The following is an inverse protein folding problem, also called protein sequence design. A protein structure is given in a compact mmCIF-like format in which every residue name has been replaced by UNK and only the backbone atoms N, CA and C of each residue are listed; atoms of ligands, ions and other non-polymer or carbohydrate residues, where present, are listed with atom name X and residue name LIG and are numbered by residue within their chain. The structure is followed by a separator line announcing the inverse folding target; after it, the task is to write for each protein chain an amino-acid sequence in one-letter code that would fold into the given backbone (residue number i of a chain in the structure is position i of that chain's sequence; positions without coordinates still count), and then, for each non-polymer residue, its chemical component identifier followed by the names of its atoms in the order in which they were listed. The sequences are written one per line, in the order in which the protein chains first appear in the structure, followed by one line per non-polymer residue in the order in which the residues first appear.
data_IF_531853681535
#
_entry.id   IF_531853681535
#
_cell.length_a   1.000
_cell.length_b   1.000
_cell.length_c   1.000
_cell.angle_alpha   90.00
_cell.angle_beta   90.00
_cell.angle_gamma   90.00
#
_symmetry.space_group_name_H-M   'P 1'
#
loop_
_entity.id
_entity.type
_entity.pdbx_description
1 polymer ?
#
# COMPACT_ATOMS: atom_id res chain seq x y z
N UNK A 1 6.53 -3.41 -2.61
CA UNK A 1 6.57 -2.17 -3.54
C UNK A 1 8.05 -0.89 -2.59
N UNK A 2 9.24 -0.79 -3.90
CA UNK A 2 10.19 -0.22 -3.48
C UNK A 2 10.15 1.09 -2.84
N UNK A 3 10.33 1.74 -1.39
CA UNK A 3 10.47 2.75 -0.89
C UNK A 3 10.96 4.33 -1.62
N UNK A 4 11.41 4.08 -2.73
CA UNK A 4 11.94 5.04 -3.94
C UNK A 4 11.48 5.25 -4.97
N UNK A 5 10.79 4.08 -4.84
CA UNK A 5 9.38 4.23 -6.40
C UNK A 5 8.33 4.70 -5.67
N UNK A 6 7.66 4.49 -4.37
CA UNK A 6 6.66 5.06 -3.83
C UNK A 6 7.02 6.92 -3.91
N UNK A 7 8.08 7.13 -3.33
CA UNK A 7 8.41 8.67 -3.18
C UNK A 7 8.57 9.40 -4.18
N UNK A 8 9.15 9.28 -5.71
CA UNK A 8 8.89 9.36 -6.36
C UNK A 8 7.53 9.69 -6.91
N UNK A 9 6.73 8.55 -7.27
CA UNK A 9 5.21 8.84 -7.50
C UNK A 9 4.50 9.71 -6.42
N UNK A 10 4.94 10.01 -5.27
CA UNK A 10 4.03 10.80 -4.45
C UNK A 10 4.62 12.26 -4.98
N UNK A 11 5.99 12.05 -5.23
CA UNK A 11 6.79 13.82 -5.88
C UNK A 11 5.68 14.29 -7.02
N UNK A 12 5.51 12.93 -7.82
CA UNK A 12 4.89 13.89 -8.92
C UNK A 12 3.68 13.95 -8.91
N UNK A 13 2.99 13.42 -7.92
CA UNK A 13 1.19 13.72 -7.31
C UNK A 13 1.10 15.10 -6.71
N UNK A 14 2.33 15.38 -5.77
CA UNK A 14 2.24 16.63 -5.00
C UNK A 14 2.86 17.51 -5.96
N UNK A 15 3.59 17.65 -7.11
CA UNK A 15 3.74 18.74 -7.80
C UNK A 15 2.61 19.09 -8.34
N UNK A 16 2.11 18.03 -9.21
CA UNK A 16 0.58 18.11 -10.04
C UNK A 16 -0.54 19.03 -8.79
N UNK A 17 -0.89 18.71 -7.53
CA UNK A 17 -1.46 19.49 -6.90
C UNK A 17 -0.71 20.80 -6.74
N UNK A 18 0.54 21.24 -6.14
CA UNK A 18 0.91 22.53 -6.63
C UNK A 18 0.35 23.47 -7.96
N UNK A 19 0.88 22.59 -8.64
CA UNK A 19 0.44 23.27 -10.38
C UNK A 19 -0.96 23.56 -10.28
N UNK A 20 -1.82 22.80 -10.13
CA UNK A 20 -3.73 22.67 -10.03
C UNK A 20 -3.35 23.96 -9.42
N UNK A 21 -3.19 24.06 -7.76
CA UNK A 21 -4.15 25.06 -7.42
C UNK A 21 -3.27 26.44 -7.58
N UNK A 22 -1.82 26.31 -7.88
CA UNK A 22 -1.70 27.85 -8.60
C UNK A 22 -1.96 28.27 -9.52
N UNK A 23 -3.14 27.36 -10.42
CA UNK A 23 -3.81 28.10 -11.43
C UNK A 23 -5.23 27.91 -11.05
N UNK A 24 -5.49 28.36 -9.45
CA UNK A 24 -7.08 28.21 -9.12
C UNK A 24 -8.04 27.23 -9.43
N UNK A 25 -8.04 26.01 -9.39
CA UNK A 25 -8.02 24.47 -9.15
C UNK A 25 -8.66 24.26 -7.33
N UNK A 26 -9.59 24.05 -7.61
CA UNK A 26 -10.00 23.39 -6.13
C UNK A 26 -9.77 21.99 -5.71
N UNK A 27 -10.31 21.51 -4.48
CA UNK A 27 -10.36 19.93 -4.08
C UNK A 27 -10.46 19.12 -4.85
N UNK A 28 -11.76 19.27 -5.86
CA UNK A 28 -12.82 18.48 -6.47
C UNK A 28 -12.02 18.32 -7.49
N UNK A 29 -11.75 19.49 -8.04
CA UNK A 29 -10.75 19.64 -9.55
C UNK A 29 -10.00 18.64 -9.54
N UNK A 30 -8.90 18.44 -8.40
CA UNK A 30 -7.84 17.89 -8.00
C UNK A 30 -8.05 16.54 -7.59
N UNK A 31 -9.17 15.96 -7.25
CA UNK A 31 -9.35 14.89 -6.37
C UNK A 31 -8.61 13.39 -7.10
N UNK A 32 -8.22 13.66 -8.51
CA UNK A 32 -7.71 12.52 -9.10
C UNK A 32 -6.36 12.47 -8.51
N UNK A 33 -5.76 13.63 -8.32
CA UNK A 33 -3.84 13.49 -8.13
C UNK A 33 -4.19 13.45 -6.54
N UNK A 34 -5.04 14.14 -5.42
CA UNK A 34 -5.39 13.68 -4.62
C UNK A 34 -5.16 12.57 -3.86
N UNK A 35 -6.00 11.72 -4.50
CA UNK A 35 -6.12 10.31 -4.70
C UNK A 35 -4.69 9.30 -4.96
N UNK A 36 -3.87 9.92 -5.61
CA UNK A 36 -2.95 9.19 -6.16
C UNK A 36 -1.57 9.70 -4.68
N UNK A 37 -1.80 10.93 -4.49
CA UNK A 37 -1.01 11.39 -3.59
C UNK A 37 -0.91 10.24 -2.36
N UNK A 38 -2.57 10.37 -1.82
CA UNK A 38 -2.79 9.52 -0.49
C UNK A 38 -2.68 7.93 -0.47
N UNK A 39 -2.61 7.38 -1.90
CA UNK A 39 -2.39 6.37 -2.16
C UNK A 39 -1.11 5.80 -1.99
N UNK A 40 0.26 7.02 -2.46
CA UNK A 40 1.50 6.77 -2.14
C UNK A 40 1.82 6.68 -0.53
N UNK A 41 1.11 8.06 0.01
CA UNK A 41 1.21 8.09 1.71
C UNK A 41 1.17 6.92 2.32
N UNK A 42 -0.37 6.52 2.12
CA UNK A 42 -0.55 4.70 2.45
C UNK A 42 0.30 3.75 2.21
N UNK A 43 1.03 3.65 1.01
CA UNK A 43 1.80 2.37 0.92
C UNK A 43 3.07 2.77 1.30
N UNK A 44 3.48 4.25 1.31
CA UNK A 44 4.52 4.47 2.43
C UNK A 44 4.63 4.37 4.21
N UNK A 45 3.30 4.36 4.22
CA UNK A 45 3.19 3.79 5.63
C UNK A 45 2.94 2.18 6.05
N UNK A 46 2.83 1.37 4.81
CA UNK A 46 3.04 -0.05 4.85
C UNK A 46 4.22 -0.28 4.80
N UNK A 47 5.24 0.10 4.22
CA UNK A 47 6.59 -0.06 3.55
C UNK A 47 6.88 0.43 5.31
N UNK A 48 7.23 1.42 5.91
CA UNK A 48 7.56 1.77 7.05
C UNK A 48 6.85 0.32 8.38
N UNK A 49 5.98 0.16 7.73
CA UNK A 49 5.60 -1.22 9.11
C UNK A 49 6.29 -2.41 8.54
N UNK A 50 6.44 -3.13 7.05
CA UNK A 50 7.04 -3.42 7.08
C UNK A 50 9.03 -3.68 7.39
N UNK A 51 9.27 -2.32 7.68
CA UNK A 51 10.62 -2.53 8.06
C UNK A 51 11.10 -2.51 9.71
N UNK A 52 9.43 -2.09 10.18
CA UNK A 52 9.74 -2.38 11.65
C UNK A 52 9.50 -3.34 12.09
N UNK A 53 8.72 -4.71 11.21
CA UNK A 53 8.62 -5.71 11.92
C UNK A 53 8.73 -6.95 10.77
N UNK A 54 10.17 -6.77 10.23
CA UNK A 54 10.37 -7.79 8.98
C UNK A 54 10.15 -9.06 9.07
N UNK A 55 9.69 -10.08 8.57
CA UNK A 55 9.73 -11.45 8.86
C UNK A 55 11.17 -11.95 9.31
N UNK A 56 10.93 -13.07 9.53
CA UNK A 56 12.36 -13.95 10.37
C UNK A 56 13.68 -14.12 8.98
N UNK A 57 13.08 -14.11 8.05
CA UNK A 57 13.79 -14.98 6.70
C UNK A 57 14.44 -13.38 6.11
N UNK A 58 13.89 -12.29 6.30
CA UNK A 58 14.82 -10.71 5.74
C UNK A 58 15.51 -10.63 7.32
N UNK A 59 15.55 -10.64 8.07
CA UNK A 59 17.04 -10.75 9.30
C UNK A 59 17.79 -11.25 8.79
N UNK A 60 17.52 -12.76 8.05
CA UNK A 60 18.99 -13.36 8.50
C UNK A 60 19.70 -12.78 6.82
N UNK A 61 19.36 -11.82 6.35
CA UNK A 61 19.83 -11.62 5.11
C UNK A 61 20.80 -9.90 5.12
N UNK A 62 20.57 -9.27 5.76
CA UNK A 62 21.65 -8.33 6.09
C UNK A 62 20.57 -6.81 5.40
N UNK A 63 19.72 -6.98 4.39
CA UNK A 63 19.28 -6.09 3.58
C UNK A 63 18.06 -5.20 4.58
N UNK A 64 17.53 -5.29 5.74
CA UNK A 64 17.08 -4.82 7.07
C UNK A 64 17.12 -3.14 6.89
N UNK A 65 18.85 -3.23 6.88
CA UNK A 65 19.03 -1.99 7.29
C UNK A 65 19.05 -0.50 6.38
N UNK A 66 19.54 -1.32 5.16
CA UNK A 66 19.65 -0.43 3.74
C UNK A 66 18.09 -0.24 3.36
N UNK A 67 17.34 -1.09 3.72
CA UNK A 67 15.47 -0.57 3.32
C UNK A 67 15.14 0.34 4.64
N UNK A 68 15.72 -0.33 5.32
CA UNK A 68 15.40 0.90 6.45
C UNK A 68 15.92 2.63 6.77
N UNK A 69 16.81 2.33 6.18
CA UNK A 69 17.51 4.08 5.72
C UNK A 69 16.78 4.37 4.24
N UNK A 70 16.25 3.66 3.48
CA UNK A 70 15.31 4.33 2.40
C UNK A 70 13.86 4.74 3.02
N UNK A 71 13.35 4.12 3.56
CA UNK A 71 12.12 4.14 4.29
C UNK A 71 12.20 5.23 4.76
N UNK A 72 13.07 5.47 5.81
CA UNK A 72 12.85 7.13 6.68
C UNK A 72 13.33 7.96 5.71
N UNK A 73 13.75 7.62 5.13
CA UNK A 73 14.62 9.14 4.21
C UNK A 73 13.44 9.64 3.35
N UNK A 74 12.61 8.29 2.77
CA UNK A 74 11.07 8.82 2.23
C UNK A 74 10.18 9.22 2.27
N UNK A 75 10.46 8.70 4.13
CA UNK A 75 9.29 9.24 4.68
C UNK A 75 9.34 11.07 5.45
N UNK A 76 10.76 11.48 5.80
CA UNK A 76 11.11 12.74 5.69
C UNK A 76 10.72 13.89 4.75
N UNK A 77 11.18 12.60 3.40
CA UNK A 77 10.60 13.96 2.54
C UNK A 77 9.04 14.17 2.03
N UNK A 78 8.55 12.96 2.84
CA UNK A 78 7.26 12.45 2.11
C UNK A 78 6.51 14.03 3.38
N UNK A 79 6.96 14.01 4.55
CA UNK A 79 6.50 14.89 5.69
C UNK A 79 7.07 16.30 5.04
N UNK A 80 7.75 16.63 4.78
CA UNK A 80 7.87 17.75 4.16
C UNK A 80 7.77 18.17 3.10
N UNK A 81 6.54 17.76 2.10
CA UNK A 81 5.69 17.37 1.31
C UNK A 81 4.31 17.73 1.84
N UNK A 82 3.79 17.21 2.84
CA UNK A 82 2.96 16.88 3.72
C UNK A 82 2.71 18.58 4.15
N UNK A 83 3.79 19.29 4.57
CA UNK A 83 3.79 20.32 5.93
C UNK A 83 3.31 21.24 4.57
N UNK A 84 4.22 21.16 3.18
CA UNK A 84 3.97 22.70 2.06
C UNK A 84 2.70 22.45 2.07
N UNK A 85 2.27 21.13 1.26
CA UNK A 85 1.00 21.20 1.31
C UNK A 85 0.05 21.64 1.79
N UNK A 86 -0.05 21.64 3.54
CA UNK A 86 -0.72 22.07 4.16
C UNK A 86 -0.89 23.44 4.54
N UNK A 87 0.50 24.02 4.30
CA UNK A 87 0.58 25.17 4.56
C UNK A 87 -0.08 26.29 3.45
N UNK A 88 -0.02 25.63 2.17
CA UNK A 88 -0.31 26.21 1.26
C UNK A 88 -2.19 26.03 0.69
N UNK A 89 -2.89 25.06 1.25
CA UNK A 89 -3.75 25.04 1.06
C UNK A 89 -4.58 25.74 2.37
N UNK A 90 -3.79 25.86 3.26
CA UNK A 90 -4.64 26.65 4.72
C UNK A 90 -4.47 27.89 4.39
N UNK A 91 -3.41 28.61 3.77
CA UNK A 91 -3.57 29.92 2.99
C UNK A 91 -4.54 30.46 2.35
N UNK A 92 -4.14 29.22 0.80
CA UNK A 92 -4.85 29.79 -0.22
C UNK A 92 -6.15 29.32 -0.33
N UNK A 93 -6.98 28.86 0.58
CA UNK A 93 -8.28 28.03 0.47
C UNK A 93 -9.15 28.01 1.86
N UNK A 94 -7.70 27.91 3.23
CA UNK A 94 -8.32 28.14 4.30
C UNK A 94 -8.17 26.75 4.99
N UNK A 95 -8.22 26.74 6.38
CA UNK A 95 -7.88 25.71 7.26
C UNK A 95 -8.88 24.62 6.78
N UNK A 96 -10.26 24.66 7.06
CA UNK A 96 -10.74 23.97 6.44
C UNK A 96 -10.69 22.94 5.48
N UNK A 97 -10.34 23.43 4.22
CA UNK A 97 -9.85 22.95 3.22
C UNK A 97 -8.88 21.95 3.21
N UNK A 98 -8.00 21.73 4.36
CA UNK A 98 -7.33 21.34 5.31
C UNK A 98 -7.89 19.63 5.56
N UNK A 99 -8.72 19.95 6.60
CA UNK A 99 -9.26 18.69 7.15
C UNK A 99 -10.60 18.21 6.00
N UNK A 100 -10.38 18.93 4.51
CA UNK A 100 -11.58 17.95 3.76
C UNK A 100 -10.33 16.81 3.22
N UNK A 101 -9.36 17.74 3.01
CA UNK A 101 -8.16 16.55 2.74
C UNK A 101 -7.49 15.56 3.44
N UNK A 102 -8.02 16.24 4.30
CA UNK A 102 -7.39 14.42 5.52
C UNK A 102 -8.49 13.62 5.79
N UNK A 103 -9.65 14.69 5.76
CA UNK A 103 -10.70 13.26 5.35
C UNK A 103 -10.94 12.55 4.34
N UNK A 104 -10.48 13.38 3.24
CA UNK A 104 -10.61 11.57 2.03
C UNK A 104 -9.24 11.25 2.11
N UNK A 105 -8.14 11.45 2.39
CA UNK A 105 -7.01 10.84 2.85
C UNK A 105 -7.30 9.27 3.63
N UNK A 106 -7.75 9.46 4.25
CA UNK A 106 -8.46 8.74 5.63
C UNK A 106 -9.31 7.72 4.95
N UNK A 107 -10.51 8.24 3.82
CA UNK A 107 -11.32 7.26 2.81
C UNK A 107 -10.47 6.54 2.42
N UNK A 108 -9.44 7.26 1.98
CA UNK A 108 -8.56 6.08 0.60
C UNK A 108 -7.70 5.36 1.39
N UNK A 109 -7.13 5.85 2.45
CA UNK A 109 -6.67 4.11 3.46
C UNK A 109 -7.51 3.60 4.03
N UNK A 110 -8.87 3.55 4.57
CA UNK A 110 -9.77 2.52 4.92
C UNK A 110 -10.05 2.06 3.56
N UNK A 111 -10.33 2.54 2.56
CA UNK A 111 -10.41 1.58 1.56
C UNK A 111 -9.35 0.76 0.34
N UNK A 112 -7.81 1.18 0.70
CA UNK A 112 -7.14 0.36 0.77
C UNK A 112 -6.92 -1.03 1.61
N UNK A 113 -7.55 -0.56 3.03
CA UNK A 113 -7.07 -1.47 4.31
C UNK A 113 -7.89 -2.69 3.43
N UNK A 114 -9.42 -2.18 3.32
CA UNK A 114 -10.24 -3.35 3.06
C UNK A 114 -10.07 -4.24 1.75
N UNK A 115 -9.34 -3.72 0.91
CA UNK A 115 -9.16 -4.24 -0.71
C UNK A 115 -8.28 -5.48 -0.07
N UNK A 116 -7.12 -4.80 0.92
CA UNK A 116 -6.28 -5.74 1.07
C UNK A 116 -6.60 -7.25 1.72
N UNK A 117 -7.86 -6.46 2.72
CA UNK A 117 -8.61 -7.76 3.21
C UNK A 117 -9.09 -8.56 2.65
N UNK A 118 -9.85 -8.33 1.41
CA UNK A 118 -10.48 -9.30 0.43
C UNK A 118 -9.66 -10.02 -0.21
N UNK A 119 -8.33 -9.41 -0.60
CA UNK A 119 -7.45 -10.11 -1.41
C UNK A 119 -7.25 -11.11 -0.34
N UNK A 120 -6.52 -10.97 0.78
CA UNK A 120 -6.08 -11.70 1.68
C UNK A 120 -7.21 -13.14 1.86
N UNK A 121 -8.27 -12.82 2.06
CA UNK A 121 -9.70 -14.21 1.98
C UNK A 121 -9.65 -14.67 0.77
N UNK A 122 -9.18 -14.26 -0.17
CA UNK A 122 -9.21 -14.89 -1.52
C UNK A 122 -8.28 -15.80 -1.58
N UNK A 123 -7.20 -15.27 -1.03
CA UNK A 123 -6.17 -16.04 -0.94
C UNK A 123 -5.91 -16.99 -0.34
N UNK A 124 -6.12 -17.12 0.82
CA UNK A 124 -6.60 -18.25 2.09
C UNK A 124 -7.35 -19.06 1.49
N UNK A 125 -8.43 -18.88 0.84
CA UNK A 125 -9.51 -19.96 0.20
C UNK A 125 -8.87 -20.52 -1.11
N UNK A 126 -8.29 -19.30 -2.40
CA UNK A 126 -7.55 -20.74 -3.07
C UNK A 126 -6.47 -21.56 -2.60
N UNK A 127 -5.70 -21.16 -1.51
CA UNK A 127 -4.86 -22.41 -0.95
C UNK A 127 -5.29 -23.28 -0.28
N UNK A 128 -6.87 -23.39 0.63
CA UNK A 128 -7.09 -23.87 0.82
C UNK A 128 -8.12 -24.87 -0.07
N UNK A 129 -8.08 -24.66 -0.90
CA UNK A 129 -9.20 -25.34 -2.28
C UNK A 129 -7.83 -26.18 -2.75
N UNK A 130 -6.87 -25.41 -3.29
CA UNK A 130 -5.67 -26.49 -3.90
C UNK A 130 -5.22 -27.24 -3.09
N UNK A 131 -4.82 -27.54 -1.43
CA UNK A 131 -4.30 -28.43 -0.52
C UNK A 131 -5.55 -29.02 -0.91
N UNK A 132 -7.08 -29.16 -0.50
CA UNK A 132 -7.64 -30.10 -0.09
C UNK A 132 -8.05 -30.68 -1.78
N UNK A 133 -8.02 -29.79 -3.04
CA UNK A 133 -7.66 -30.79 -3.82
C UNK A 133 -6.89 -31.69 -4.32
N UNK A 134 -5.79 -31.60 -4.00
CA UNK A 134 -4.33 -31.95 -4.14
C UNK A 134 -4.36 -33.38 -3.06
N UNK A 135 -4.69 -33.00 -1.76
CA UNK A 135 -4.75 -34.24 -0.74
C UNK A 135 -6.09 -35.37 -1.44
N UNK A 136 -7.07 -35.49 -2.58
CA UNK A 136 -8.08 -35.91 -2.52
C UNK A 136 -7.24 -36.44 -3.84
N UNK A 137 -6.73 -36.05 -4.58
CA UNK A 137 -6.53 -36.49 -6.21
C UNK A 137 -5.21 -37.47 -5.24
N UNK A 138 -4.43 -37.54 -4.10
CA UNK A 138 -3.36 -38.58 -4.06
C UNK A 138 -4.24 -39.64 -3.10
N UNK A 139 -5.01 -39.19 -2.42
CA UNK A 139 -6.27 -40.34 -1.88
C UNK A 139 -6.57 -41.71 -2.75
N UNK A 140 -7.22 -40.65 -3.36
CA UNK A 140 -7.54 -41.63 -4.77
C UNK A 140 -6.22 -42.51 -6.25
N UNK A 141 -5.05 -41.90 -5.99
CA UNK A 141 -4.31 -42.53 -6.60
C UNK A 141 -3.85 -43.78 -5.94
N UNK A 142 -3.46 -43.57 -4.56
CA UNK A 142 -3.25 -44.60 -3.34
C UNK A 142 -4.35 -45.66 -3.50
N UNK A 143 -5.64 -45.50 -3.00
CA UNK A 143 -7.10 -46.60 -3.12
C UNK A 143 -6.64 -47.15 -4.75
N UNK A 144 -6.09 -46.72 -5.60
CA UNK A 144 -5.80 -47.64 -7.28
C UNK A 144 -4.89 -48.24 -6.83
N UNK A 145 -3.91 -48.03 -6.50
CA UNK A 145 -2.85 -48.67 -6.32
C UNK A 145 -2.96 -49.80 -5.42
N UNK A 146 -3.58 -49.41 -4.32
CA UNK A 146 -3.65 -50.46 -3.57
C UNK A 146 -4.77 -51.76 -3.76
N UNK A 147 -5.57 -51.71 -4.94
CA UNK A 147 -6.43 -52.47 -5.38
C UNK A 147 -6.07 -52.97 -6.78
N UNK A 148 -4.98 -52.15 -7.48
CA UNK A 148 -4.09 -53.00 -8.30
C UNK A 148 -3.56 -54.00 -7.92
N UNK A 149 -2.67 -54.03 -6.69
CA UNK A 149 -1.76 -54.67 -6.00
C UNK A 149 -2.57 -56.16 -5.84
N UNK A 150 -4.06 -55.48 -4.93
CA UNK A 150 -4.59 -56.91 -4.33
C UNK A 150 -5.28 -57.59 -5.57
N UNK A 151 -5.82 -57.26 -6.95
CA UNK A 151 -6.02 -58.22 -8.10
C UNK A 151 -4.96 -59.14 -9.03
#
# INVERSE_FOLDING_TARGET
MDPVTIISGATVAFNALKKGFAIGKDLQDMHGQLTKWAGHMSDLGQAEKQVKNPPWWKSLGGSVEAESLEVFTAKRKAESMRKELKDYISFTMGPSAWDELVAIEAKIRKQKKEQEYRKAELQEAIITWTISGMLLIIGVGILGLILYMVS
#
